data_IF_150206750362
#
_entry.id   IF_150206750362
#
_cell.length_a   1.000
_cell.length_b   1.000
_cell.length_c   1.000
_cell.angle_alpha   90.00
_cell.angle_beta   90.00
_cell.angle_gamma   90.00
#
_symmetry.space_group_name_H-M   'P 1'
#
loop_
_entity.id
_entity.type
_entity.pdbx_description
1 polymer ?
#
# COMPACT_ATOMS: atom_id res chain seq x y z
N UNK A 1 0.42 10.79 22.38
CA UNK A 1 -0.27 9.82 21.18
C UNK A 1 1.26 9.72 20.56
N UNK A 2 1.35 7.65 20.52
CA UNK A 2 2.40 7.31 19.52
C UNK A 2 1.81 7.39 17.97
N UNK A 3 2.99 7.67 17.20
CA UNK A 3 2.98 7.60 15.82
C UNK A 3 3.21 5.97 15.72
N UNK A 4 2.07 5.74 14.87
CA UNK A 4 2.34 3.98 14.37
C UNK A 4 3.74 4.03 13.77
N UNK A 5 4.53 3.24 14.06
CA UNK A 5 5.75 2.82 13.59
C UNK A 5 5.51 1.54 13.01
N UNK A 6 5.31 1.62 11.31
CA UNK A 6 5.44 0.36 10.22
C UNK A 6 6.82 -0.10 10.09
N UNK A 7 6.32 -2.01 10.21
CA UNK A 7 8.10 -2.46 9.97
C UNK A 7 8.34 -2.35 8.25
N UNK A 8 9.44 -3.18 8.00
CA UNK A 8 9.66 -2.87 6.75
C UNK A 8 8.84 -3.94 5.56
N UNK A 9 8.51 -3.26 4.50
CA UNK A 9 7.72 -4.06 3.83
C UNK A 9 6.39 -4.15 4.04
N UNK A 10 5.86 -3.52 5.45
CA UNK A 10 4.30 -3.79 5.58
C UNK A 10 3.46 -2.91 4.47
N UNK A 11 2.53 -3.50 4.72
CA UNK A 11 1.26 -2.81 3.46
C UNK A 11 0.67 -1.84 4.27
N UNK A 12 0.33 -0.61 3.90
CA UNK A 12 0.02 0.29 4.63
C UNK A 12 -1.10 0.92 3.46
N UNK A 13 -2.32 1.19 3.90
CA UNK A 13 -3.77 2.21 3.04
C UNK A 13 -3.65 2.98 3.69
N UNK A 14 -3.38 4.53 3.41
CA UNK A 14 -3.30 5.75 3.89
C UNK A 14 -5.09 6.25 3.11
N UNK A 15 -6.24 5.94 3.69
CA UNK A 15 -7.53 6.58 3.67
C UNK A 15 -7.66 7.93 4.28
N UNK A 16 -7.62 8.79 3.16
CA UNK A 16 -7.58 10.01 3.51
C UNK A 16 -8.87 10.57 2.36
N UNK A 17 -9.44 11.88 3.12
CA UNK A 17 -10.20 12.88 2.02
C UNK A 17 -9.43 13.11 1.10
N UNK A 18 -10.14 13.94 0.04
CA UNK A 18 -9.53 14.20 -0.87
C UNK A 18 -9.09 15.69 -1.35
N UNK A 19 -8.91 16.39 0.02
CA UNK A 19 -8.56 17.83 0.38
C UNK A 19 -7.16 17.71 0.90
N UNK A 20 -7.10 16.18 1.42
CA UNK A 20 -5.81 16.46 2.57
C UNK A 20 -4.32 15.80 1.50
N UNK A 21 -3.34 17.00 2.13
CA UNK A 21 -2.18 16.65 1.81
C UNK A 21 -1.21 15.36 2.22
N UNK A 22 -0.62 13.69 1.70
CA UNK A 22 -0.78 13.10 2.44
C UNK A 22 1.30 12.56 2.13
N UNK A 23 2.08 13.68 1.18
CA UNK A 23 3.12 13.53 1.00
C UNK A 23 4.17 13.24 2.35
N UNK A 24 3.70 13.95 2.90
CA UNK A 24 4.38 13.82 4.54
C UNK A 24 4.50 12.56 5.34
N UNK A 25 3.25 12.00 5.26
CA UNK A 25 2.86 10.72 5.71
C UNK A 25 3.36 9.64 4.86
N UNK A 26 3.12 9.98 3.69
CA UNK A 26 3.79 9.11 2.62
C UNK A 26 5.60 8.85 2.83
N UNK A 27 6.21 9.80 2.70
CA UNK A 27 7.62 10.18 3.17
C UNK A 27 8.12 8.87 4.35
N UNK A 28 7.34 9.44 5.48
CA UNK A 28 7.52 9.16 6.19
C UNK A 28 7.40 7.39 6.58
N UNK A 29 6.48 7.02 6.11
CA UNK A 29 6.30 5.62 5.74
C UNK A 29 7.59 4.47 4.49
N UNK A 30 7.62 5.75 3.67
CA UNK A 30 8.49 5.02 2.34
C UNK A 30 10.12 4.90 2.72
N UNK A 31 10.20 5.98 3.87
CA UNK A 31 11.69 6.17 4.34
C UNK A 31 11.84 4.85 5.50
N UNK A 32 10.82 4.17 6.01
CA UNK A 32 10.49 2.86 6.95
C UNK A 32 10.15 1.50 5.67
N UNK A 33 10.88 1.78 4.65
CA UNK A 33 10.37 0.24 3.34
C UNK A 33 9.30 -0.26 3.63
N UNK A 34 7.72 0.53 3.86
CA UNK A 34 6.74 0.27 3.47
C UNK A 34 6.43 0.12 2.60
N UNK A 35 5.33 -0.49 1.94
CA UNK A 35 4.72 -0.65 1.05
C UNK A 35 3.64 0.31 1.03
N UNK A 36 3.31 1.96 0.87
CA UNK A 36 2.17 2.68 0.94
C UNK A 36 1.19 2.55 -0.27
N UNK A 37 -0.14 2.77 -0.06
CA UNK A 37 -1.18 2.67 -0.99
C UNK A 37 -2.14 4.26 -0.36
N UNK A 38 -2.31 5.16 -1.11
CA UNK A 38 -3.20 6.20 -0.86
C UNK A 38 -4.30 6.46 -1.50
N UNK A 39 -5.81 6.23 -0.89
CA UNK A 39 -6.94 6.17 -1.92
C UNK A 39 -7.14 7.78 -0.60
N UNK A 40 -7.69 8.94 -2.15
CA UNK A 40 -8.59 9.70 -1.70
C UNK A 40 -9.66 9.43 -1.92
N UNK A 41 -10.57 9.68 -0.50
CA UNK A 41 -12.14 9.68 -1.06
C UNK A 41 -12.86 10.15 0.58
N UNK A 42 -14.33 10.80 0.45
CA UNK A 42 -14.55 11.04 1.34
C UNK A 42 -15.94 8.79 1.64
N UNK A 43 -14.92 8.55 2.63
CA UNK A 43 -15.22 7.16 3.10
C UNK A 43 -16.75 7.47 3.82
N UNK A 44 -16.78 8.79 4.69
CA UNK A 44 -17.72 8.88 5.78
C UNK A 44 -18.98 9.39 4.83
N UNK A 45 -18.62 9.62 4.01
CA UNK A 45 -20.11 10.04 2.73
C UNK A 45 -20.46 9.20 1.98
N UNK A 46 -19.71 8.38 1.33
CA UNK A 46 -19.77 7.07 0.82
C UNK A 46 -20.63 6.20 1.99
N UNK A 47 -19.87 5.72 2.90
CA UNK A 47 -20.66 4.89 3.81
C UNK A 47 -22.01 5.44 4.62
N UNK A 48 -22.31 6.94 4.35
CA UNK A 48 -23.51 6.86 4.68
C UNK A 48 -24.65 6.93 3.47
N UNK A 49 -24.14 7.32 2.42
CA UNK A 49 -25.02 7.28 0.81
C UNK A 49 -24.86 5.71 0.05
N UNK A 50 -24.02 5.03 0.39
CA UNK A 50 -23.21 4.13 -0.52
C UNK A 50 -24.16 3.02 0.13
N UNK A 51 -23.39 3.11 1.26
CA UNK A 51 -23.37 1.61 2.27
C UNK A 51 -21.82 0.93 2.15
N UNK A 52 -21.80 -0.40 3.12
CA UNK A 52 -20.40 -0.85 2.94
C UNK A 52 -19.86 -1.33 1.77
N UNK A 53 -20.74 -1.78 1.09
CA UNK A 53 -20.33 -2.48 -0.36
C UNK A 53 -19.40 -1.42 -0.93
N UNK A 54 -20.12 0.20 -1.12
CA UNK A 54 -19.78 0.76 -1.74
C UNK A 54 -17.89 1.27 -1.38
N UNK A 55 -17.48 1.12 -0.26
CA UNK A 55 -16.26 1.53 0.72
C UNK A 55 -15.73 -0.03 0.16
N UNK A 56 -16.07 -1.01 0.54
CA UNK A 56 -15.57 -2.35 -0.07
C UNK A 56 -15.07 -2.56 -1.49
N UNK A 57 -15.55 -1.64 -2.48
CA UNK A 57 -15.82 -1.46 -3.74
C UNK A 57 -14.55 -0.76 -4.29
N UNK A 58 -14.38 0.20 -3.59
CA UNK A 58 -13.36 1.21 -4.03
C UNK A 58 -11.94 0.53 -3.12
N UNK A 59 -11.54 0.25 -1.48
CA UNK A 59 -10.68 -0.37 -1.11
C UNK A 59 -10.26 -1.87 -1.68
N UNK A 60 -11.29 -2.61 -2.03
CA UNK A 60 -11.11 -4.06 -2.23
C UNK A 60 -9.41 -4.23 -3.92
N UNK A 61 -9.82 -3.25 -4.81
CA UNK A 61 -8.71 -3.55 -5.79
C UNK A 61 -7.53 -2.73 -5.42
N UNK A 62 -7.28 -2.04 -4.74
CA UNK A 62 -6.03 -1.49 -3.90
C UNK A 62 -5.53 -2.03 -3.55
N UNK A 63 -6.06 -3.20 -2.40
CA UNK A 63 -5.72 -4.48 -1.66
C UNK A 63 -4.67 -5.12 -2.58
N UNK A 64 -5.23 -5.54 -3.86
CA UNK A 64 -4.98 -6.11 -4.81
C UNK A 64 -3.52 -5.72 -5.66
N UNK A 65 -3.71 -4.35 -5.33
CA UNK A 65 -2.58 -3.90 -6.41
C UNK A 65 -0.91 -3.60 -5.32
N UNK A 66 -1.49 -3.72 -3.90
CA UNK A 66 -0.85 -3.74 -2.94
C UNK A 66 -0.09 -5.29 -2.56
N UNK A 67 -1.22 -6.29 -3.14
CA UNK A 67 -0.67 -7.44 -3.00
C UNK A 67 0.79 -7.82 -4.52
N UNK A 68 -0.20 -7.34 -5.38
CA UNK A 68 1.20 -7.85 -6.65
C UNK A 68 2.43 -7.27 -6.97
N UNK A 69 2.38 -5.88 -6.38
CA UNK A 69 3.75 -5.19 -5.71
C UNK A 69 4.90 -6.16 -4.79
N UNK A 70 4.86 -6.52 -4.16
CA UNK A 70 5.43 -7.39 -3.67
C UNK A 70 5.55 -8.73 -4.24
N UNK A 71 4.87 -9.27 -5.19
CA UNK A 71 5.65 -10.38 -6.39
C UNK A 71 6.33 -10.04 -7.32
N UNK A 72 6.18 -9.05 -7.21
CA UNK A 72 7.60 -8.17 -8.35
C UNK A 72 8.90 -8.15 -7.49
N UNK A 73 8.69 -7.93 -6.44
CA UNK A 73 9.80 -7.91 -5.16
C UNK A 73 10.51 -9.77 -5.24
N UNK A 74 9.88 -10.41 -4.80
CA UNK A 74 10.38 -12.23 -5.25
C UNK A 74 10.83 -12.16 -6.00
N UNK A 75 10.25 -11.67 -7.40
CA UNK A 75 10.86 -12.25 -8.55
C UNK A 75 12.28 -11.63 -8.74
N UNK A 76 12.44 -10.15 -8.69
CA UNK A 76 13.52 -10.33 -8.59
C UNK A 76 14.57 -10.61 -7.45
N UNK A 77 14.69 -11.10 -6.81
CA UNK A 77 15.06 -11.68 -5.52
C UNK A 77 15.38 -13.04 -6.02
N UNK A 78 14.57 -13.52 -7.23
CA UNK A 78 15.22 -14.90 -7.38
C UNK A 78 15.72 -15.25 -8.76
N UNK A 79 15.47 -14.17 -9.74
CA UNK A 79 16.50 -13.64 -11.03
C UNK A 79 18.23 -13.12 -10.68
N UNK A 80 18.73 -12.71 -9.74
CA UNK A 80 19.82 -12.86 -8.71
C UNK A 80 20.45 -14.40 -8.34
N UNK A 81 19.92 -14.98 -7.65
CA UNK A 81 19.95 -16.60 -7.39
C UNK A 81 20.17 -17.33 -8.75
N UNK A 82 19.06 -17.26 -9.65
CA UNK A 82 19.60 -18.09 -10.97
C UNK A 82 20.99 -17.34 -11.83
N UNK A 83 21.08 -16.04 -11.72
CA UNK A 83 22.34 -15.90 -12.58
C UNK A 83 23.58 -16.20 -12.07
N UNK A 84 23.55 -16.61 -10.66
CA UNK A 84 25.01 -16.95 -9.99
C UNK A 84 24.89 -18.59 -10.11
N UNK A 85 23.84 -19.23 -10.24
CA UNK A 85 23.97 -20.40 -10.53
C UNK A 85 24.23 -21.04 -11.75
N UNK A 86 24.14 -20.32 -12.49
CA UNK A 86 23.97 -20.61 -13.97
C UNK A 86 25.25 -20.25 -14.89
N UNK A 87 26.67 -20.09 -13.80
CA UNK A 87 28.01 -20.03 -14.36
C UNK A 87 28.77 -21.68 -13.24
N UNK A 88 28.32 -22.66 -13.89
CA UNK A 88 29.40 -23.50 -13.52
C UNK A 88 29.54 -24.50 -15.13
#
# INVERSE_FOLDING_TARGET
>A
MQNYNPGPKEKIILAVKNDVNTEKAEKVLEDKEAVVCTVKNDFNNVLKTQGLYAVRNIISPEIRKLMKKLNQYKLIYNQDYVRTLGRV
#
